data_IF_249496851162
#
_entry.id   IF_249496851162
#
_cell.length_a   1.000
_cell.length_b   1.000
_cell.length_c   1.000
_cell.angle_alpha   90.00
_cell.angle_beta   90.00
_cell.angle_gamma   90.00
#
_symmetry.space_group_name_H-M   'P 1'
#
loop_
_entity.id
_entity.type
_entity.pdbx_description
1 polymer ?
#
# COMPACT_ATOMS: atom_id res chain seq x y z
N UNK A 1 -14.64 -4.29 -16.59
CA UNK A 1 -15.68 -5.09 -15.38
C UNK A 1 -15.41 -3.86 -14.11
N UNK A 2 -14.34 -3.13 -13.45
CA UNK A 2 -14.35 -2.12 -12.82
C UNK A 2 -14.47 -1.08 -13.30
N UNK A 3 -14.29 -0.25 -14.36
CA UNK A 3 -14.87 1.05 -14.70
C UNK A 3 -16.68 0.90 -15.05
N UNK A 4 -17.07 -0.15 -15.25
CA UNK A 4 -18.19 -0.32 -15.73
C UNK A 4 -19.14 -0.46 -14.40
N UNK A 5 -18.73 -0.49 -13.45
CA UNK A 5 -19.12 -1.28 -12.23
C UNK A 5 -19.49 -2.95 -12.25
N UNK A 6 -19.32 -3.79 -12.59
CA UNK A 6 -19.53 -5.16 -13.06
C UNK A 6 -18.60 -6.12 -12.46
N UNK A 7 -19.25 -6.24 -11.23
CA UNK A 7 -19.34 -7.90 -9.81
C UNK A 7 -18.85 -8.65 -11.08
N UNK A 8 -19.76 -8.96 -11.21
CA UNK A 8 -19.86 -10.39 -12.05
C UNK A 8 -19.22 -10.57 -12.68
N UNK A 9 -18.78 -10.01 -14.06
CA UNK A 9 -17.58 -10.18 -14.90
C UNK A 9 -16.00 -9.81 -13.60
N UNK A 10 -16.12 -8.64 -13.47
CA UNK A 10 -14.87 -8.96 -12.37
C UNK A 10 -14.62 -10.43 -11.14
N UNK A 11 -15.53 -11.17 -11.03
CA UNK A 11 -15.55 -12.05 -9.50
C UNK A 11 -14.81 -13.42 -10.82
N UNK A 12 -15.52 -13.06 -11.93
CA UNK A 12 -15.35 -14.18 -12.65
C UNK A 12 -13.82 -14.22 -13.32
N UNK A 13 -13.28 -12.80 -13.63
CA UNK A 13 -11.68 -13.01 -13.63
C UNK A 13 -10.66 -12.62 -12.30
N UNK A 14 -11.06 -12.81 -10.98
CA UNK A 14 -10.54 -12.57 -10.37
C UNK A 14 -10.82 -13.37 -8.83
N UNK A 15 -9.67 -14.32 -8.65
CA UNK A 15 -10.51 -14.76 -7.25
C UNK A 15 -9.79 -14.15 -5.98
N UNK A 16 -10.57 -13.34 -5.25
CA UNK A 16 -10.47 -12.23 -4.36
C UNK A 16 -9.94 -13.16 -2.97
N UNK A 17 -10.81 -13.94 -2.83
CA UNK A 17 -10.53 -14.84 -1.54
C UNK A 17 -9.02 -15.43 -1.90
N UNK A 18 -8.53 -16.09 -2.84
CA UNK A 18 -7.40 -16.84 -3.10
C UNK A 18 -6.47 -15.73 -3.16
N UNK A 19 -6.06 -14.12 -3.85
CA UNK A 19 -5.75 -13.51 -4.00
C UNK A 19 -5.52 -12.58 -2.19
N UNK A 20 -6.33 -12.53 -1.98
CA UNK A 20 -5.92 -12.08 -0.62
C UNK A 20 -5.59 -12.87 0.44
N UNK A 21 -6.03 -13.94 0.46
CA UNK A 21 -4.84 -15.23 1.32
C UNK A 21 -3.39 -15.70 1.07
N UNK A 22 -3.51 -15.18 -0.26
CA UNK A 22 -1.68 -15.65 -0.56
C UNK A 22 -0.82 -14.25 -0.13
N UNK A 23 -1.58 -13.27 -0.42
CA UNK A 23 -0.97 -11.77 -0.09
C UNK A 23 -1.00 -11.79 1.48
N UNK A 24 -2.11 -11.99 2.31
CA UNK A 24 -1.69 -12.42 3.51
C UNK A 24 -0.59 -12.65 4.28
N UNK A 25 -0.40 -13.92 3.54
CA UNK A 25 0.67 -14.99 3.93
C UNK A 25 2.18 -14.52 3.28
N UNK A 26 1.85 -13.84 2.13
CA UNK A 26 3.78 -12.68 1.62
C UNK A 26 3.64 -11.90 3.03
N UNK A 27 2.76 -10.75 3.44
CA UNK A 27 2.63 -9.76 3.82
C UNK A 27 3.14 -10.01 5.73
N UNK A 28 2.87 -11.21 5.76
CA UNK A 28 2.67 -11.75 7.50
C UNK A 28 4.60 -12.09 7.41
N UNK A 29 4.77 -12.72 6.24
CA UNK A 29 6.24 -13.36 6.09
C UNK A 29 7.37 -12.03 5.80
N UNK A 30 6.87 -11.35 5.55
CA UNK A 30 7.80 -9.68 5.25
C UNK A 30 7.70 -9.11 6.69
N UNK A 31 6.52 -9.17 7.19
CA UNK A 31 6.42 -8.19 8.42
C UNK A 31 7.42 -9.14 9.63
N UNK A 32 7.13 -10.11 9.70
CA UNK A 32 7.50 -11.10 10.91
C UNK A 32 8.77 -12.59 10.73
N UNK A 33 8.57 -12.57 9.51
CA UNK A 33 10.03 -13.60 9.01
C UNK A 33 9.23 -15.05 8.32
N UNK A 34 9.59 -16.44 9.10
CA UNK A 34 8.79 -17.03 8.31
C UNK A 34 8.29 -17.83 9.55
N UNK A 35 6.59 -18.05 9.55
CA UNK A 35 5.56 -18.51 9.81
C UNK A 35 6.02 -19.68 10.94
N UNK A 36 6.91 -20.87 10.38
CA UNK A 36 7.24 -21.72 10.95
C UNK A 36 8.52 -21.64 12.21
N UNK A 37 9.01 -20.75 12.00
CA UNK A 37 10.05 -20.03 12.92
C UNK A 37 9.49 -19.47 14.05
N UNK A 38 8.52 -19.17 13.96
CA UNK A 38 7.72 -18.32 14.89
C UNK A 38 7.26 -19.08 16.17
N UNK A 39 7.50 -18.43 17.30
CA UNK A 39 6.39 -18.95 17.78
C UNK A 39 4.77 -19.00 18.05
N UNK A 40 4.33 -20.24 18.64
CA UNK A 40 3.12 -20.74 18.37
C UNK A 40 2.01 -20.13 18.31
N UNK A 41 2.30 -19.03 19.63
CA UNK A 41 1.28 -18.05 20.09
C UNK A 41 1.00 -16.86 18.90
N UNK A 42 2.63 -16.42 18.05
CA UNK A 42 2.26 -15.69 17.16
C UNK A 42 1.49 -16.06 15.97
N UNK A 43 1.60 -16.90 15.76
CA UNK A 43 1.30 -18.45 14.51
C UNK A 43 -0.61 -18.28 14.86
N UNK A 44 -0.53 -18.12 16.23
CA UNK A 44 -2.01 -18.31 16.33
C UNK A 44 -2.83 -17.14 16.16
N UNK A 45 -2.02 -16.01 16.34
CA UNK A 45 -2.88 -14.68 16.32
C UNK A 45 -3.21 -14.77 14.61
N UNK A 46 -1.64 -14.46 14.06
CA UNK A 46 -1.48 -14.17 12.40
C UNK A 46 -2.79 -14.79 11.99
N UNK A 47 -3.43 -16.49 12.17
CA UNK A 47 -3.86 -17.05 11.70
C UNK A 47 -5.41 -16.70 11.56
N UNK A 48 -5.71 -16.08 12.99
CA UNK A 48 -7.34 -16.07 13.93
C UNK A 48 -7.23 -14.77 12.95
N UNK A 49 -6.24 -13.50 12.89
CA UNK A 49 -6.09 -11.77 11.76
C UNK A 49 -6.31 -12.97 10.14
N UNK A 50 -5.92 -13.79 9.73
CA UNK A 50 -6.07 -13.79 8.42
C UNK A 50 -7.98 -13.91 8.43
N UNK A 51 -8.23 -14.89 9.07
CA UNK A 51 -9.87 -15.16 8.59
C UNK A 51 -10.43 -13.91 9.14
N UNK A 52 -10.24 -12.94 9.74
CA UNK A 52 -11.03 -11.22 9.56
C UNK A 52 -10.43 -10.89 8.33
N UNK A 53 -9.44 -10.47 8.28
CA UNK A 53 -8.72 -9.34 6.76
C UNK A 53 -8.89 -10.14 6.00
N UNK A 54 -9.06 -10.93 5.38
CA UNK A 54 -9.14 -11.92 4.00
C UNK A 54 -10.79 -11.46 3.47
N UNK A 55 -11.87 -11.72 4.32
CA UNK A 55 -12.81 -11.54 3.93
C UNK A 55 -13.40 -9.95 3.99
N UNK A 56 -12.86 -9.15 4.98
CA UNK A 56 -13.20 -7.75 4.74
C UNK A 56 -12.45 -7.08 3.45
N UNK A 57 -11.43 -6.94 3.41
CA UNK A 57 -10.78 -6.97 1.90
C UNK A 57 -11.59 -7.37 0.90
N UNK A 58 -11.57 -8.43 0.80
CA UNK A 58 -12.91 -9.05 -0.46
C UNK A 58 -14.22 -8.28 -0.29
N UNK A 59 -14.77 -7.94 0.62
CA UNK A 59 -16.03 -7.27 0.62
C UNK A 59 -15.69 -5.65 0.11
N UNK A 60 -14.43 -4.98 0.76
CA UNK A 60 -14.41 -3.88 0.27
C UNK A 60 -13.90 -3.85 -1.00
N UNK A 61 -13.22 -4.59 -1.94
CA UNK A 61 -12.83 -4.84 -3.16
C UNK A 61 -13.92 -4.97 -4.16
N UNK A 62 -15.25 -5.73 -4.02
CA UNK A 62 -16.39 -5.87 -3.84
C UNK A 62 -17.03 -4.46 -4.32
N UNK A 63 -17.13 -4.14 -3.08
CA UNK A 63 -18.37 -2.94 -3.20
C UNK A 63 -17.11 -1.63 -3.56
N UNK A 64 -16.05 -1.50 -3.87
CA UNK A 64 -15.52 -0.54 -4.73
C UNK A 64 -15.85 -0.70 -6.15
N UNK A 65 -15.56 -2.34 -6.41
CA UNK A 65 -16.16 -2.43 -8.02
C UNK A 65 -17.46 -2.23 -8.55
N UNK A 66 -18.29 -2.18 -7.61
CA UNK A 66 -19.82 -2.33 -7.61
C UNK A 66 -20.53 -0.54 -7.74
N UNK A 67 -19.47 0.01 -6.77
CA UNK A 67 -20.07 1.70 -6.18
C UNK A 67 -18.70 2.95 -6.74
N UNK A 68 -18.08 2.00 -7.24
CA UNK A 68 -16.83 3.36 -7.62
C UNK A 68 -16.39 4.09 -6.64
N UNK A 69 -16.66 3.71 -5.40
CA UNK A 69 -16.14 4.36 -3.96
C UNK A 69 -15.57 3.48 -2.65
N UNK A 70 -15.02 3.57 -1.95
CA UNK A 70 -14.30 3.03 -0.70
C UNK A 70 -15.41 3.58 0.03
N UNK A 71 -16.64 3.42 0.38
CA UNK A 71 -17.41 4.14 1.51
C UNK A 71 -17.17 2.90 3.31
N UNK A 72 -16.90 4.12 3.98
CA UNK A 72 -16.92 3.90 5.15
C UNK A 72 -17.94 2.37 5.66
N UNK A 73 -18.13 1.74 6.01
CA UNK A 73 -19.12 0.75 6.39
C UNK A 73 -19.53 1.10 7.50
N UNK A 74 -20.04 2.35 7.89
CA UNK A 74 -20.50 2.75 8.91
C UNK A 74 -22.45 2.38 9.18
N UNK A 75 -22.67 1.11 9.27
CA UNK A 75 -24.01 0.70 9.68
C UNK A 75 -24.66 1.69 10.34
N UNK A 76 -25.10 2.91 9.43
CA UNK A 76 -26.30 3.55 10.51
C UNK A 76 -27.23 2.97 10.78
N UNK A 77 -27.37 2.66 11.90
CA UNK A 77 -28.24 1.98 12.81
C UNK A 77 -29.44 3.35 13.10
N UNK A 78 -30.13 3.92 11.39
CA UNK A 78 -30.88 5.15 11.60
C UNK A 78 -32.24 4.29 12.45
N UNK A 79 -32.57 4.41 13.60
CA UNK A 79 -33.62 4.24 14.50
C UNK A 79 -33.49 5.47 15.75
N UNK A 80 -33.29 6.66 15.18
CA UNK A 80 -34.08 7.59 16.43
C UNK A 80 -34.33 9.27 15.76
N UNK A 81 -35.73 9.15 15.88
CA UNK A 81 -36.91 10.14 15.98
C UNK A 81 -36.19 11.61 15.98
N UNK A 82 -36.89 12.35 14.95
CA UNK A 82 -36.62 13.33 14.36
C UNK A 82 -36.82 14.85 15.91
N UNK A 83 -35.63 15.78 15.87
CA UNK A 83 -36.16 16.91 16.18
C UNK A 83 -34.42 17.80 16.77
N UNK A 84 -33.42 17.86 16.40
CA UNK A 84 -32.65 18.64 16.38
C UNK A 84 -31.51 19.22 15.79
N UNK A 85 -31.20 20.52 15.60
CA UNK A 85 -30.04 20.53 14.51
C UNK A 85 -28.65 19.82 14.57
N UNK A 86 -28.49 19.18 14.29
CA UNK A 86 -27.00 17.96 14.78
C UNK A 86 -25.68 18.54 14.19
N UNK A 87 -25.26 18.67 15.27
CA UNK A 87 -24.23 18.46 15.52
C UNK A 87 -22.70 18.46 14.01
N UNK A 88 -22.00 18.92 13.09
CA UNK A 88 -21.03 17.91 12.55
C UNK A 88 -20.87 16.58 13.01
N UNK A 89 -20.89 15.80 12.37
CA UNK A 89 -20.56 14.01 13.25
C UNK A 89 -19.26 14.38 13.20
N UNK A 90 -18.88 13.69 14.13
CA UNK A 90 -16.83 13.48 14.47
C UNK A 90 -17.13 12.21 13.41
N UNK A 91 -15.29 11.83 13.00
CA UNK A 91 -15.12 10.79 12.52
C UNK A 91 -15.33 9.44 13.45
N UNK A 92 -16.45 8.67 12.96
CA UNK A 92 -16.56 7.30 14.03
C UNK A 92 -15.02 6.51 14.40
N UNK A 93 -14.60 6.29 15.16
CA UNK A 93 -13.30 5.02 15.13
C UNK A 93 -13.82 4.05 14.45
N UNK A 94 -12.77 4.24 13.63
CA UNK A 94 -12.11 2.72 12.75
C UNK A 94 -12.18 1.37 13.29
N UNK A 95 -12.69 0.66 12.76
CA UNK A 95 -12.46 -0.96 13.59
C UNK A 95 -10.87 -1.12 13.14
N UNK A 96 -10.76 -1.93 14.28
CA UNK A 96 -9.51 -2.83 14.38
C UNK A 96 -8.45 -3.20 12.34
N UNK A 97 -9.71 -4.03 11.99
CA UNK A 97 -9.53 -4.57 11.03
C UNK A 97 -9.47 -3.48 9.72
N UNK A 98 -10.46 -2.49 9.87
CA UNK A 98 -10.36 -1.00 8.79
C UNK A 98 -8.68 -0.51 9.01
N UNK A 99 -8.24 -0.63 10.11
CA UNK A 99 -7.34 0.31 10.74
C UNK A 99 -6.08 -0.71 9.95
N UNK A 100 -6.11 -2.14 9.67
CA UNK A 100 -5.02 -2.81 9.59
C UNK A 100 -4.56 -2.64 7.91
N UNK A 101 -6.06 -2.77 7.72
CA UNK A 101 -6.83 -2.30 6.16
C UNK A 101 -5.98 -1.71 5.43
N UNK A 102 -5.97 -0.25 5.99
CA UNK A 102 -5.68 0.97 5.84
C UNK A 102 -4.23 0.75 5.76
N UNK A 103 -2.86 0.49 6.96
CA UNK A 103 -1.93 0.31 7.05
C UNK A 103 -1.21 -0.68 6.47
N UNK A 104 -2.05 -1.57 5.50
CA UNK A 104 -1.77 -2.68 4.68
C UNK A 104 -1.30 -1.85 3.10
N UNK A 105 -2.44 -1.02 3.06
CA UNK A 105 -2.32 -0.28 1.67
C UNK A 105 -1.66 0.83 1.73
N UNK A 106 -1.34 1.08 2.79
CA UNK A 106 -0.18 2.59 2.74
C UNK A 106 0.82 1.56 2.72
N UNK A 107 1.24 0.66 3.05
CA UNK A 107 2.80 -0.01 3.84
C UNK A 107 3.10 -1.13 1.70
N UNK A 108 2.40 -1.62 1.25
CA UNK A 108 2.09 -1.78 0.07
C UNK A 108 2.26 -0.54 -1.31
N UNK A 109 1.76 0.39 -1.10
CA UNK A 109 1.96 1.74 -2.30
C UNK A 109 0.68 0.94 -2.96
N UNK A 110 -0.23 0.22 -3.22
CA UNK A 110 -0.86 -0.02 -4.36
C UNK A 110 -1.37 1.06 -4.82
N UNK A 111 -1.53 1.49 -3.95
CA UNK A 111 -2.88 3.07 -4.33
C UNK A 111 -2.48 3.97 -5.15
N UNK A 112 -0.75 3.90 -4.81
CA UNK A 112 -0.01 5.25 -5.80
C UNK A 112 0.38 4.70 -6.88
N UNK A 113 0.18 3.30 -7.05
CA UNK A 113 1.12 2.85 -8.27
C UNK A 113 0.29 2.58 -9.36
N UNK A 114 0.90 3.26 -10.69
CA UNK A 114 -0.28 2.95 -12.50
C UNK A 114 0.20 1.60 -13.01
N UNK A 115 -0.76 0.84 -13.78
CA UNK A 115 -0.43 0.26 -14.81
C UNK A 115 0.28 0.89 -15.86
N UNK A 116 1.46 -0.08 -16.25
CA UNK A 116 1.94 0.63 -17.52
C UNK A 116 2.15 -0.71 -18.83
N UNK A 117 1.54 -1.58 -18.18
CA UNK A 117 1.36 -2.87 -19.76
C UNK A 117 1.49 -4.64 -18.84
N UNK A 118 1.58 -4.92 -19.35
CA UNK A 118 2.19 -6.68 -19.47
C UNK A 118 3.67 -6.54 -19.99
N UNK A 119 4.71 -6.94 -19.19
CA UNK A 119 5.93 -6.88 -19.81
C UNK A 119 6.44 -8.45 -20.14
N UNK A 120 5.80 -9.21 -19.81
CA UNK A 120 6.13 -11.02 -20.52
C UNK A 120 5.08 -11.73 -19.79
N UNK A 121 4.21 -13.11 -20.46
CA UNK A 121 3.69 -13.59 -20.01
C UNK A 121 4.45 -15.30 -20.80
N UNK A 122 4.05 -16.07 -20.04
CA UNK A 122 4.50 -17.55 -19.80
C UNK A 122 3.58 -18.95 -19.61
N UNK A 123 2.69 -18.92 -20.39
CA UNK A 123 1.90 -20.44 -20.35
C UNK A 123 2.21 -21.62 -20.34
N UNK A 124 1.96 -22.52 -19.18
CA UNK A 124 2.26 -24.00 -19.58
C UNK A 124 0.67 -24.35 -19.00
N UNK A 125 0.36 -25.54 -19.96
CA UNK A 125 -0.96 -25.37 -19.69
C UNK A 125 -2.55 -24.76 -19.35
N UNK A 126 -3.09 -25.10 -18.30
CA UNK A 126 -3.96 -23.85 -18.16
C UNK A 126 -4.02 -22.62 -16.63
N UNK A 127 -2.35 -22.62 -16.88
CA UNK A 127 -1.57 -21.82 -16.23
C UNK A 127 -1.02 -20.62 -16.79
N UNK A 128 -0.78 -19.42 -16.37
CA UNK A 128 -0.12 -18.52 -17.52
C UNK A 128 0.37 -17.82 -15.88
N UNK A 129 1.78 -17.43 -16.10
CA UNK A 129 2.38 -16.25 -15.00
C UNK A 129 2.94 -15.59 -15.98
N UNK A 130 2.23 -14.26 -15.97
CA UNK A 130 2.37 -12.68 -15.91
C UNK A 130 2.97 -11.50 -15.27
N UNK A 131 4.11 -11.36 -15.71
CA UNK A 131 4.81 -9.99 -15.24
C UNK A 131 3.97 -8.60 -15.90
N UNK A 132 3.64 -8.03 -14.81
CA UNK A 132 2.74 -6.98 -15.08
C UNK A 132 3.83 -5.65 -14.48
N UNK A 133 3.90 -4.72 -15.68
CA UNK A 133 4.82 -3.11 -15.34
C UNK A 133 3.55 -2.56 -14.24
N UNK A 134 4.18 -1.94 -13.11
CA UNK A 134 3.72 -0.90 -12.34
C UNK A 134 4.29 0.03 -12.22
N UNK A 135 4.13 1.66 -12.34
CA UNK A 135 5.12 3.18 -11.92
C UNK A 135 4.29 3.54 -10.45
N UNK A 136 5.44 3.65 -9.94
CA UNK A 136 4.78 4.55 -8.04
C UNK A 136 5.50 6.03 -8.70
N UNK A 137 4.24 7.07 -8.64
CA UNK A 137 4.89 8.34 -9.10
C UNK A 137 5.63 9.07 -8.00
N UNK A 138 5.18 8.51 -7.32
CA UNK A 138 5.70 9.14 -5.47
C UNK A 138 7.52 8.34 -5.48
N UNK A 139 7.66 7.37 -5.85
CA UNK A 139 9.07 6.76 -5.75
C UNK A 139 9.81 6.73 -7.13
N UNK A 140 9.08 7.76 -7.85
CA UNK A 140 9.60 7.45 -9.68
C UNK A 140 10.44 6.27 -9.98
N UNK A 141 9.38 4.95 -9.70
CA UNK A 141 10.53 3.65 -9.88
C UNK A 141 9.10 2.64 -10.87
N UNK A 142 9.77 2.26 -11.29
CA UNK A 142 9.02 0.73 -11.75
C UNK A 142 9.19 -0.42 -10.94
N UNK A 143 8.20 -1.07 -11.44
CA UNK A 143 8.13 -2.33 -10.40
C UNK A 143 7.31 -3.60 -11.06
N UNK A 144 7.68 -4.66 -11.00
CA UNK A 144 7.41 -5.77 -11.86
C UNK A 144 6.41 -5.99 -11.06
N UNK A 145 5.31 -6.93 -10.68
CA UNK A 145 4.21 -7.74 -10.28
C UNK A 145 4.22 -8.99 -11.38
N UNK A 146 4.71 -10.25 -10.67
CA UNK A 146 4.19 -11.76 -11.05
C UNK A 146 2.83 -11.91 -10.65
N UNK A 147 1.93 -12.20 -11.78
CA UNK A 147 0.85 -12.70 -11.42
C UNK A 147 0.51 -13.81 -11.98
N UNK A 148 -0.08 -14.85 -11.10
CA UNK A 148 -0.53 -15.72 -11.37
C UNK A 148 -1.59 -16.22 -12.47
N UNK A 149 -2.75 -16.59 -13.55
CA UNK A 149 -3.58 -16.42 -13.72
C UNK A 149 -3.89 -18.16 -13.99
N UNK A 150 -5.18 -18.91 -14.22
CA UNK A 150 -5.96 -19.61 -14.53
C UNK A 150 -7.22 -19.65 -15.63
N UNK A 151 -6.58 -20.96 -16.41
CA UNK A 151 -7.59 -20.76 -17.79
C UNK A 151 -8.75 -21.08 -17.11
N UNK A 152 -9.91 -20.68 -17.17
CA UNK A 152 -11.49 -21.41 -17.62
C UNK A 152 -11.94 -22.60 -18.25
N UNK A 153 -12.60 -22.86 -18.35
CA UNK A 153 -13.62 -24.17 -19.29
C UNK A 153 -13.70 -23.14 -19.98
N UNK A 154 -13.92 -21.70 -20.29
CA UNK A 154 -14.72 -20.91 -21.43
C UNK A 154 -13.60 -20.34 -21.89
N UNK A 155 -12.09 -20.69 -21.80
CA UNK A 155 -11.26 -19.73 -22.60
C UNK A 155 -10.91 -18.93 -21.87
N UNK A 156 -11.73 -18.52 -20.66
CA UNK A 156 -11.37 -16.61 -20.09
C UNK A 156 -10.06 -17.13 -18.82
N UNK A 157 -9.61 -16.38 -18.72
CA UNK A 157 -8.62 -15.90 -17.59
C UNK A 157 -8.87 -15.40 -16.56
N UNK A 158 -8.46 -16.40 -15.04
CA UNK A 158 -8.99 -15.60 -13.80
C UNK A 158 -7.59 -15.46 -13.13
N UNK A 159 -7.37 -14.55 -12.75
CA UNK A 159 -6.53 -14.04 -11.82
C UNK A 159 -6.20 -14.69 -9.94
N UNK A 160 -5.46 -15.91 -10.06
CA UNK A 160 -5.55 -16.25 -8.56
C UNK A 160 -4.46 -16.21 -7.51
N UNK A 161 -3.34 -15.07 -8.11
CA UNK A 161 -2.28 -15.06 -6.53
C UNK A 161 -1.36 -14.18 -7.30
N UNK A 162 -0.82 -13.13 -6.39
CA UNK A 162 0.47 -12.58 -6.72
C UNK A 162 1.79 -13.55 -6.38
N UNK A 163 2.36 -13.63 -7.06
CA UNK A 163 3.77 -14.60 -6.61
C UNK A 163 4.86 -13.98 -6.08
N UNK A 164 5.37 -12.46 -5.97
CA UNK A 164 6.36 -11.84 -5.76
C UNK A 164 5.43 -10.70 -4.88
N UNK A 165 4.69 -11.00 -4.18
CA UNK A 165 4.13 -9.68 -3.60
C UNK A 165 5.63 -9.56 -2.63
N UNK A 166 6.03 -10.60 -1.84
CA UNK A 166 7.36 -9.80 -0.56
C UNK A 166 8.77 -9.38 -1.14
N UNK A 167 8.85 -9.87 -2.41
CA UNK A 167 10.11 -9.30 -3.13
C UNK A 167 9.53 -7.45 -3.15
N UNK A 168 8.52 -7.85 -3.89
CA UNK A 168 7.97 -6.60 -4.26
C UNK A 168 7.82 -5.23 -2.75
N UNK A 169 7.46 -5.75 -2.21
CA UNK A 169 7.63 -5.13 -0.51
C UNK A 169 8.90 -4.47 -0.54
N UNK A 170 9.67 -5.44 -0.33
CA UNK A 170 11.59 -5.57 -0.32
C UNK A 170 11.89 -4.42 -0.93
N UNK A 171 11.47 -4.51 -2.58
CA UNK A 171 12.08 -3.50 -3.81
C UNK A 171 11.03 -2.25 -3.26
N UNK A 172 9.97 -1.75 -3.02
CA UNK A 172 9.90 -0.87 -2.43
C UNK A 172 10.60 -0.04 -1.27
N UNK A 173 10.09 -1.05 -0.50
CA UNK A 173 11.17 0.09 1.06
C UNK A 173 12.39 0.32 0.25
N UNK A 174 13.89 -0.29 -0.35
CA UNK A 174 14.76 0.34 -0.62
C UNK A 174 14.55 1.62 -1.75
N UNK A 175 13.52 1.70 -2.64
CA UNK A 175 13.42 2.63 -3.45
C UNK A 175 12.91 3.51 -2.55
N UNK A 176 12.57 3.99 -1.25
CA UNK A 176 11.76 4.01 -1.00
C UNK A 176 12.95 5.12 0.39
N UNK A 177 13.48 4.43 0.83
CA UNK A 177 14.94 4.65 1.27
C UNK A 177 15.89 5.26 0.42
N UNK A 178 16.28 5.12 -0.85
CA UNK A 178 16.99 5.99 -1.51
C UNK A 178 16.62 7.53 -2.13
N UNK A 179 15.14 7.12 -2.56
CA UNK A 179 13.67 8.35 -2.61
C UNK A 179 14.18 9.55 -1.24
N UNK A 180 14.24 8.78 -0.16
CA UNK A 180 14.72 9.67 1.24
C UNK A 180 16.00 10.35 1.40
N UNK A 181 17.26 9.24 0.99
CA UNK A 181 18.40 9.58 0.89
C UNK A 181 18.80 11.13 0.21
N UNK A 182 18.26 10.71 -1.16
CA UNK A 182 18.00 11.75 -2.27
C UNK A 182 17.80 13.24 -2.08
N UNK A 183 16.50 12.88 -1.32
CA UNK A 183 15.46 14.68 -0.55
C UNK A 183 16.53 14.93 0.15
N UNK A 184 17.03 14.45 1.47
CA UNK A 184 17.70 14.80 2.41
C UNK A 184 19.07 15.41 1.79
N UNK A 185 19.91 14.50 0.59
CA UNK A 185 21.06 15.20 0.52
C UNK A 185 20.84 16.79 -0.51
N UNK A 186 19.36 16.50 -1.18
CA UNK A 186 19.00 17.73 -1.64
C UNK A 186 18.89 19.00 -0.92
N UNK A 187 17.89 18.63 0.12
CA UNK A 187 17.84 19.54 1.05
C UNK A 187 19.04 20.30 1.52
N UNK A 188 19.93 19.15 1.92
CA UNK A 188 21.34 19.87 2.54
C UNK A 188 22.10 21.09 1.55
N UNK A 189 22.24 20.17 0.27
CA UNK A 189 22.64 21.16 -0.61
C UNK A 189 22.16 22.45 -0.79
N UNK A 190 20.69 22.89 -0.44
CA UNK A 190 20.61 24.28 -0.44
C UNK A 190 20.06 24.64 0.49
N UNK A 191 20.18 24.50 1.41
CA UNK A 191 21.09 24.78 3.14
C UNK A 191 22.06 25.40 2.95
N UNK A 192 23.00 24.71 2.42
CA UNK A 192 24.62 24.92 2.40
C UNK A 192 24.73 26.11 1.65
N UNK A 193 24.03 26.15 0.34
CA UNK A 193 24.19 27.01 -0.57
C UNK A 193 23.50 28.66 -0.44
N UNK A 194 22.11 28.02 0.51
CA UNK A 194 21.68 29.89 1.26
C UNK A 194 22.35 30.43 1.92
N UNK A 195 22.79 29.35 3.15
CA UNK A 195 24.07 29.76 4.02
C UNK A 195 25.35 30.49 3.10
N UNK A 196 25.62 30.21 2.63
CA UNK A 196 26.92 30.59 1.53
C UNK A 196 26.17 31.95 0.85
N UNK A 197 25.17 31.84 0.52
CA UNK A 197 24.60 33.53 -0.34
C UNK A 197 23.94 34.64 0.35
N UNK A 198 24.30 34.66 2.17
CA UNK A 198 24.16 35.54 2.81
C UNK A 198 25.26 36.63 2.76
N UNK A 199 25.10 38.09 2.13
CA UNK A 199 26.36 38.59 2.76
C UNK A 199 26.26 39.00 4.21
N UNK A 200 27.68 39.02 4.19
CA UNK A 200 28.19 38.89 5.60
C UNK A 200 28.22 37.95 7.10
N UNK A 201 29.33 37.13 6.70
CA UNK A 201 30.29 36.34 7.37
C UNK A 201 30.45 37.24 8.86
N UNK A 202 29.79 37.23 9.75
CA UNK A 202 30.12 37.61 10.98
C UNK A 202 31.34 36.20 11.24
N UNK A 203 32.51 36.80 10.89
CA UNK A 203 34.15 36.37 11.16
C UNK A 203 33.80 36.19 12.69
N UNK A 204 33.05 35.33 13.54
CA UNK A 204 33.79 35.30 14.85
C UNK A 204 35.11 35.44 14.73
N UNK A 205 36.52 36.17 14.92
CA UNK A 205 37.80 35.93 15.66
C UNK A 205 37.67 35.54 16.71
N UNK A 206 38.74 34.66 16.70
CA UNK A 206 38.62 33.15 18.33
C UNK A 206 39.30 34.45 19.18
N UNK A 207 40.05 35.39 18.76
CA UNK A 207 40.87 36.43 19.52
C UNK A 207 39.75 37.33 20.42
N UNK A 208 39.31 36.79 21.61
CA UNK A 208 38.29 37.83 22.53
C UNK A 208 39.26 38.92 22.92
N UNK A 209 38.79 40.00 22.82
CA UNK A 209 39.19 41.09 23.10
C UNK A 209 38.09 42.32 22.99
N UNK A 210 37.52 42.29 23.90
CA UNK A 210 36.57 43.57 24.11
C UNK A 210 37.51 44.86 24.59
N UNK A 211 37.86 45.64 24.36
CA UNK A 211 38.35 46.97 24.80
C UNK A 211 37.45 47.92 23.83
N UNK A 212 36.28 48.81 24.58
CA UNK A 212 36.39 50.46 24.36
C UNK A 212 37.87 51.21 24.12
N UNK A 213 38.29 51.50 23.12
CA UNK A 213 38.79 53.18 23.21
C UNK A 213 38.18 54.04 23.39
N UNK A 214 38.36 55.14 24.56
CA UNK A 214 37.92 56.27 24.61
C UNK A 214 38.28 57.30 24.06
#
# INVERSE_FOLDING_TARGET
>A
AVQQHDLTKFEKHVDLNSLYAHAYDDVVYYAFGDPKEANPFLLGIVQSLKTVVVPIMTEQTKHYVETGSIEDNTEETSDIDDTAPAPTPAPSPKTEGQQLAEQLKERTGFGTMRYEGVESSEQVGKTADVAVKLYDKQLEHNFILHVKMYELDDGSWRLTEITNLKELLKEREQATAAKLKQLNSKVQAELDAAVTSVPGTISIDSSGGWFPSY
#
